data_IF_153326213134
#
_entry.id   IF_153326213134
#
_cell.length_a   1.000
_cell.length_b   1.000
_cell.length_c   1.000
_cell.angle_alpha   90.00
_cell.angle_beta   90.00
_cell.angle_gamma   90.00
#
_symmetry.space_group_name_H-M   'P 1'
#
loop_
_entity.id
_entity.type
_entity.pdbx_description
1 polymer ?
#
# COMPACT_ATOMS: atom_id res chain seq x y z
N UNK A 1 -18.17 -13.25 -8.58
CA UNK A 1 -19.76 -13.62 -8.12
C UNK A 1 -19.10 -14.44 -6.75
N UNK A 2 -18.32 -14.91 -6.33
CA UNK A 2 -17.95 -15.41 -5.22
C UNK A 2 -18.00 -14.07 -4.14
N UNK A 3 -17.28 -13.15 -3.78
CA UNK A 3 -16.49 -12.34 -3.14
C UNK A 3 -17.86 -11.85 -2.98
N UNK A 4 -18.75 -10.70 -4.04
CA UNK A 4 -20.22 -10.30 -3.90
C UNK A 4 -21.14 -11.16 -3.06
N UNK A 5 -21.30 -12.77 -3.50
CA UNK A 5 -22.56 -13.50 -2.53
C UNK A 5 -22.12 -13.57 -1.05
N UNK A 6 -20.37 -13.56 -0.53
CA UNK A 6 -20.09 -14.14 0.62
C UNK A 6 -20.01 -12.53 1.37
N UNK A 7 -20.08 -11.60 0.70
CA UNK A 7 -20.37 -10.26 1.51
C UNK A 7 -21.46 -10.08 1.88
N UNK A 8 -22.82 -10.23 0.98
CA UNK A 8 -24.08 -10.34 0.68
C UNK A 8 -24.61 -11.41 2.46
N UNK A 9 -23.99 -12.80 1.88
CA UNK A 9 -23.83 -13.62 3.34
C UNK A 9 -23.88 -13.21 4.48
N UNK A 10 -22.83 -12.47 4.48
CA UNK A 10 -22.10 -12.01 6.08
C UNK A 10 -23.14 -10.45 6.48
N UNK A 11 -23.66 -9.94 5.19
CA UNK A 11 -24.42 -8.90 6.00
C UNK A 11 -25.67 -9.05 6.60
N UNK A 12 -26.16 -9.88 5.99
CA UNK A 12 -27.56 -10.90 6.87
C UNK A 12 -27.43 -11.48 7.61
N UNK A 13 -25.75 -12.35 7.61
CA UNK A 13 -26.02 -13.23 9.06
C UNK A 13 -25.58 -12.86 10.07
N UNK A 14 -26.57 -12.94 11.88
CA UNK A 14 -26.48 -12.43 12.49
C UNK A 14 -24.98 -12.69 13.33
N UNK A 15 -23.84 -13.45 13.16
CA UNK A 15 -22.85 -13.52 13.66
C UNK A 15 -21.61 -12.69 12.88
N UNK A 16 -22.16 -12.00 11.78
CA UNK A 16 -21.12 -11.33 11.14
C UNK A 16 -21.95 -10.03 10.62
N UNK A 17 -22.89 -9.97 10.76
CA UNK A 17 -23.66 -8.57 10.25
C UNK A 17 -23.94 -7.68 11.38
N UNK A 18 -24.03 -8.15 12.89
CA UNK A 18 -24.38 -7.42 13.91
C UNK A 18 -23.04 -6.50 14.52
N UNK A 19 -22.19 -7.16 13.93
CA UNK A 19 -20.54 -6.29 14.39
C UNK A 19 -19.52 -6.41 13.16
N UNK A 20 -18.72 -5.43 13.90
CA UNK A 20 -17.59 -5.25 12.87
C UNK A 20 -17.79 -4.66 11.26
N UNK A 21 -16.55 -5.54 10.58
CA UNK A 21 -17.04 -4.51 8.80
C UNK A 21 -18.11 -5.08 8.36
N UNK A 22 -18.55 -6.26 8.32
CA UNK A 22 -20.39 -6.40 7.94
C UNK A 22 -21.69 -5.79 8.43
N UNK A 23 -21.23 -4.90 9.57
CA UNK A 23 -22.43 -4.27 10.70
C UNK A 23 -22.85 -3.16 10.05
N UNK A 24 -24.17 -3.56 9.02
CA UNK A 24 -25.31 -2.38 8.50
C UNK A 24 -25.92 -2.31 9.09
N UNK A 25 -27.20 -1.55 8.97
CA UNK A 25 -27.87 -0.57 9.94
C UNK A 25 -29.20 -0.05 8.91
N UNK A 26 -29.84 -0.08 8.75
CA UNK A 26 -30.99 0.62 7.81
C UNK A 26 -31.41 1.91 8.82
N UNK A 27 -31.10 3.05 8.64
CA UNK A 27 -31.68 4.45 9.17
C UNK A 27 -32.65 4.90 8.76
N UNK A 28 -33.32 5.17 9.90
CA UNK A 28 -34.84 5.46 9.62
C UNK A 28 -35.16 7.20 9.94
N UNK A 29 -33.89 7.46 10.82
CA UNK A 29 -34.01 9.39 10.81
C UNK A 29 -33.38 9.74 9.49
N UNK A 30 -32.93 9.05 8.56
CA UNK A 30 -32.45 9.55 7.72
C UNK A 30 -32.95 10.12 6.42
N UNK A 31 -32.87 11.56 5.73
CA UNK A 31 -33.93 11.83 4.91
C UNK A 31 -33.74 11.38 3.67
N UNK A 32 -33.20 11.17 2.55
CA UNK A 32 -34.61 9.39 2.62
C UNK A 32 -34.13 8.29 3.46
N UNK A 33 -34.60 7.43 4.08
CA UNK A 33 -34.21 6.42 5.57
C UNK A 33 -33.11 5.67 4.13
N UNK A 34 -32.03 5.05 4.42
CA UNK A 34 -30.90 4.35 3.92
C UNK A 34 -29.85 3.76 4.66
N UNK A 35 -29.99 2.88 4.01
CA UNK A 35 -28.55 1.72 4.85
C UNK A 35 -26.90 2.41 5.02
N UNK A 36 -27.13 2.22 6.01
CA UNK A 36 -25.21 2.61 6.20
C UNK A 36 -24.31 1.76 7.26
N UNK A 37 -23.06 1.86 7.21
CA UNK A 37 -22.29 1.78 8.28
C UNK A 37 -22.79 1.57 9.64
N UNK A 38 -22.80 0.47 10.42
CA UNK A 38 -22.91 0.90 12.38
C UNK A 38 -22.36 1.48 12.81
N UNK A 39 -22.65 2.36 13.54
CA UNK A 39 -21.78 2.79 14.71
C UNK A 39 -21.53 2.69 16.08
N UNK A 40 -20.53 2.82 16.83
CA UNK A 40 -20.87 3.24 17.91
C UNK A 40 -21.82 3.41 19.29
N UNK A 41 -22.57 4.42 18.19
CA UNK A 41 -24.09 4.70 18.96
C UNK A 41 -25.10 4.23 18.54
N UNK A 42 -25.03 3.43 17.70
CA UNK A 42 -25.90 2.29 17.35
C UNK A 42 -26.47 1.12 18.00
N UNK A 43 -25.33 1.26 19.62
CA UNK A 43 -24.82 -0.30 20.05
C UNK A 43 -26.08 0.19 21.32
N UNK A 44 -26.43 1.23 21.54
CA UNK A 44 -27.17 1.34 22.72
C UNK A 44 -29.15 1.23 22.66
N UNK A 45 -29.56 0.30 22.98
CA UNK A 45 -30.73 -0.08 22.99
C UNK A 45 -31.85 0.79 22.39
N UNK A 46 -31.04 2.32 22.52
CA UNK A 46 -32.33 3.45 22.43
C UNK A 46 -31.96 4.04 20.79
N UNK A 47 -31.36 2.83 19.53
CA UNK A 47 -30.55 3.67 18.40
C UNK A 47 -31.92 3.49 17.48
N UNK A 48 -32.07 4.29 16.66
CA UNK A 48 -33.14 4.58 15.75
C UNK A 48 -32.63 4.05 14.29
N UNK A 49 -32.23 2.91 14.21
CA UNK A 49 -31.48 2.17 12.93
C UNK A 49 -31.84 0.57 13.79
N UNK A 50 -32.39 0.58 12.17
CA UNK A 50 -32.29 -1.31 12.66
C UNK A 50 -31.33 -2.11 11.75
N UNK A 51 -30.31 -2.90 12.47
CA UNK A 51 -29.79 -3.95 12.25
C UNK A 51 -29.96 -4.79 10.81
N UNK A 52 -29.33 -4.69 9.52
CA UNK A 52 -29.68 -5.28 8.38
C UNK A 52 -30.39 -6.93 8.64
N UNK A 53 -29.13 -7.82 9.64
CA UNK A 53 -29.82 -8.87 10.10
C UNK A 53 -31.62 -8.70 10.81
N UNK A 54 -31.45 -8.23 11.70
CA UNK A 54 -33.01 -8.30 12.39
C UNK A 54 -33.81 -7.44 10.87
N UNK A 55 -33.40 -6.57 10.35
CA UNK A 55 -34.42 -6.10 9.20
C UNK A 55 -34.80 -7.41 7.85
N UNK A 56 -33.81 -8.29 8.05
CA UNK A 56 -34.03 -9.34 6.70
C UNK A 56 -34.90 -10.51 7.45
N UNK A 57 -35.08 -11.01 8.99
CA UNK A 57 -35.64 -11.97 9.73
C UNK A 57 -36.92 -11.44 10.13
N UNK A 58 -38.02 -11.81 10.00
CA UNK A 58 -39.99 -11.41 10.12
C UNK A 58 -39.77 -11.62 11.99
N UNK A 59 -39.09 -12.80 12.50
CA UNK A 59 -39.36 -12.69 13.96
C UNK A 59 -38.75 -11.74 14.61
N UNK A 60 -36.80 -11.52 14.24
CA UNK A 60 -36.40 -10.86 14.71
C UNK A 60 -37.07 -8.80 14.40
N UNK A 61 -37.48 -8.65 13.57
CA UNK A 61 -38.35 -7.55 13.07
C UNK A 61 -38.97 -7.18 14.32
N UNK A 62 -40.33 -8.47 13.62
CA UNK A 62 -41.15 -7.84 15.17
C UNK A 62 -41.03 -7.84 16.14
N UNK A 63 -40.12 -8.53 17.28
CA UNK A 63 -39.28 -8.31 18.32
C UNK A 63 -39.26 -6.67 18.39
N UNK A 64 -38.07 -6.21 17.85
CA UNK A 64 -37.63 -5.12 17.64
C UNK A 64 -38.38 -3.69 17.39
N UNK A 65 -39.47 -4.00 16.92
CA UNK A 65 -40.82 -3.19 16.58
C UNK A 65 -41.69 -3.12 17.84
N UNK A 66 -41.66 -4.59 18.25
CA UNK A 66 -42.52 -4.10 19.63
C UNK A 66 -41.72 -4.08 20.89
N UNK A 67 -40.75 -3.84 20.72
CA UNK A 67 -39.46 -3.12 21.89
C UNK A 67 -39.40 -1.71 21.66
N UNK A 68 -39.26 -1.14 20.39
CA UNK A 68 -39.31 0.21 20.25
C UNK A 68 -40.61 0.95 19.35
N UNK A 69 -41.75 0.79 19.97
CA UNK A 69 -42.98 1.06 19.75
C UNK A 69 -42.95 2.59 19.39
N UNK A 70 -42.06 3.62 19.51
CA UNK A 70 -42.19 4.76 19.18
C UNK A 70 -42.31 5.35 17.00
N UNK A 71 -41.57 3.46 16.88
CA UNK A 71 -41.60 3.52 15.73
C UNK A 71 -43.02 2.80 14.50
N UNK A 72 -43.69 2.54 15.58
CA UNK A 72 -45.39 1.91 15.45
C UNK A 72 -45.92 3.12 13.92
N UNK A 73 -45.78 4.13 13.89
CA UNK A 73 -46.30 4.99 12.89
C UNK A 73 -45.51 4.95 11.56
N UNK A 74 -44.70 4.40 11.40
CA UNK A 74 -43.64 4.13 10.50
C UNK A 74 -43.30 2.57 9.84
N UNK A 75 -44.25 1.68 10.53
CA UNK A 75 -44.31 0.26 10.25
C UNK A 75 -44.42 0.20 8.13
N UNK A 76 -45.42 1.36 8.06
CA UNK A 76 -45.11 0.45 6.85
C UNK A 76 -44.07 0.52 5.89
N UNK A 77 -43.33 1.77 5.84
CA UNK A 77 -41.83 1.61 5.53
C UNK A 77 -41.22 1.02 6.02
N UNK A 78 -41.09 0.04 6.77
CA UNK A 78 -39.94 -0.62 7.22
C UNK A 78 -40.70 -2.06 6.62
N UNK A 79 -41.98 -2.11 6.28
CA UNK A 79 -42.29 -3.64 5.71
C UNK A 79 -41.71 -2.92 4.14
N UNK A 80 -41.76 -1.76 3.81
CA UNK A 80 -41.62 -1.98 2.04
C UNK A 80 -40.11 -2.17 2.19
N UNK A 81 -39.34 -1.69 2.93
CA UNK A 81 -37.89 -1.92 3.09
C UNK A 81 -37.56 -3.28 3.20
N UNK A 82 -38.07 -3.93 4.44
CA UNK A 82 -38.17 -5.38 4.15
C UNK A 82 -38.63 -6.08 3.20
N UNK A 83 -39.95 -5.62 2.20
CA UNK A 83 -40.30 -6.54 1.27
C UNK A 83 -39.47 -6.54 -0.33
N UNK A 84 -38.45 -5.06 -0.18
CA UNK A 84 -37.15 -4.79 -1.18
C UNK A 84 -36.38 -5.87 -1.05
N UNK A 85 -35.50 -5.59 0.09
CA UNK A 85 -34.93 -6.47 0.71
C UNK A 85 -35.18 -8.22 0.48
N UNK A 86 -35.81 -8.84 0.66
CA UNK A 86 -36.38 -10.40 0.24
C UNK A 86 -36.89 -10.35 -1.19
N UNK A 87 -37.69 -9.77 -2.05
CA UNK A 87 -37.62 -9.70 -3.24
C UNK A 87 -36.71 -9.41 -4.06
N UNK A 88 -35.67 -9.00 -3.56
CA UNK A 88 -34.48 -8.83 -4.76
C UNK A 88 -33.59 -9.63 -4.72
N UNK A 89 -34.02 -9.85 -6.41
CA UNK A 89 -33.27 -10.44 -6.99
C UNK A 89 -32.50 -10.48 -8.08
N UNK A 90 -31.14 -10.95 -7.31
CA UNK A 90 -29.78 -11.35 -7.81
C UNK A 90 -29.53 -11.58 -8.98
N UNK A 91 -29.35 -10.65 -10.25
CA UNK A 91 -29.50 -11.93 -11.60
C UNK A 91 -27.58 -12.23 -11.33
N UNK A 92 -27.79 -13.42 -11.97
CA UNK A 92 -26.78 -14.46 -12.12
C UNK A 92 -26.75 -15.06 -13.39
N UNK A 93 -25.27 -14.83 -14.52
CA UNK A 93 -25.73 -15.37 -15.44
C UNK A 93 -24.74 -16.73 -15.06
N UNK A 94 -25.28 -17.80 -15.80
CA UNK A 94 -24.33 -19.46 -15.79
C UNK A 94 -23.55 -19.57 -16.87
N UNK A 95 -22.23 -19.57 -17.52
CA UNK A 95 -21.89 -19.56 -18.28
C UNK A 95 -21.30 -21.24 -18.55
N UNK A 96 -22.20 -22.04 -19.47
CA UNK A 96 -21.43 -23.31 -19.57
C UNK A 96 -20.60 -23.47 -20.77
N UNK A 97 -19.28 -23.39 -20.58
CA UNK A 97 -18.13 -23.44 -21.57
C UNK A 97 -17.38 -24.53 -20.71
N UNK A 98 -16.77 -25.00 -21.55
CA UNK A 98 -15.06 -25.91 -21.10
C UNK A 98 -14.34 -24.70 -21.77
N UNK A 99 -14.55 -24.02 -23.18
CA UNK A 99 -13.39 -23.55 -23.29
C UNK A 99 -13.00 -22.39 -22.85
N UNK A 100 -11.31 -22.16 -22.36
CA UNK A 100 -10.95 -21.11 -21.38
C UNK A 100 -10.64 -19.55 -21.98
N UNK A 101 -10.73 -19.50 -23.33
CA UNK A 101 -10.87 -18.14 -23.77
C UNK A 101 -12.27 -17.59 -24.21
N UNK A 102 -13.10 -18.21 -24.21
CA UNK A 102 -14.41 -18.10 -24.07
C UNK A 102 -14.64 -17.70 -22.81
N UNK A 103 -14.36 -18.09 -21.63
CA UNK A 103 -14.51 -17.71 -20.45
C UNK A 103 -13.89 -16.65 -19.67
N UNK A 104 -13.07 -16.41 -20.20
CA UNK A 104 -11.93 -15.30 -20.22
C UNK A 104 -12.55 -14.30 -20.50
N UNK A 105 -12.56 -14.13 -22.00
CA UNK A 105 -13.33 -12.90 -22.60
C UNK A 105 -14.72 -12.20 -21.70
N UNK A 106 -15.70 -13.52 -21.28
CA UNK A 106 -16.92 -13.32 -20.48
C UNK A 106 -16.89 -12.55 -19.24
N UNK A 107 -15.84 -13.17 -18.21
CA UNK A 107 -15.12 -12.73 -17.28
C UNK A 107 -14.55 -11.31 -17.13
N UNK A 108 -13.62 -10.88 -18.33
CA UNK A 108 -13.11 -9.37 -18.56
C UNK A 108 -14.21 -8.54 -19.03
N UNK A 109 -15.32 -8.81 -19.60
CA UNK A 109 -16.82 -8.25 -20.31
C UNK A 109 -17.34 -8.21 -19.01
N UNK A 110 -17.35 -8.84 -18.13
CA UNK A 110 -18.56 -8.62 -16.94
C UNK A 110 -17.72 -8.13 -15.30
N UNK A 111 -16.24 -7.96 -16.23
CA UNK A 111 -15.54 -7.45 -14.99
C UNK A 111 -15.39 -5.57 -14.91
N UNK A 112 -15.20 -5.48 -16.05
CA UNK A 112 -15.20 -3.72 -17.38
C UNK A 112 -16.56 -3.25 -17.09
N UNK A 113 -17.78 -4.05 -16.74
CA UNK A 113 -19.23 -3.04 -16.62
C UNK A 113 -18.65 -2.61 -14.94
N UNK A 114 -17.76 -2.63 -14.15
CA UNK A 114 -17.73 -2.42 -12.13
C UNK A 114 -16.75 -1.61 -12.09
N UNK A 115 -16.35 -1.97 -10.63
CA UNK A 115 -14.88 -1.64 -10.09
C UNK A 115 -14.12 -2.90 -11.09
N UNK A 116 -13.01 -1.94 -11.99
CA UNK A 116 -12.01 -2.54 -12.29
C UNK A 116 -11.20 -3.62 -11.12
N UNK A 117 -11.13 -4.97 -11.23
CA UNK A 117 -10.24 -6.12 -10.91
C UNK A 117 -8.65 -5.68 -11.11
N UNK A 118 -7.98 -5.93 -10.18
CA UNK A 118 -6.74 -5.59 -10.47
C UNK A 118 -6.20 -6.84 -11.20
N UNK A 119 -5.04 -6.67 -12.33
CA UNK A 119 -4.79 -7.67 -13.21
C UNK A 119 -4.49 -9.11 -12.39
N UNK A 120 -3.50 -9.09 -10.90
CA UNK A 120 -3.40 -10.05 -10.25
C UNK A 120 -4.74 -10.96 -9.62
N UNK A 121 -5.93 -9.87 -9.29
CA UNK A 121 -6.92 -10.61 -8.67
C UNK A 121 -8.13 -11.12 -9.72
N UNK A 122 -8.04 -10.57 -11.06
CA UNK A 122 -8.25 -11.73 -12.00
C UNK A 122 -7.94 -12.69 -12.46
N UNK A 123 -6.23 -12.64 -12.46
CA UNK A 123 -5.60 -14.03 -12.65
C UNK A 123 -6.24 -15.24 -11.39
N UNK A 124 -5.85 -14.73 -10.04
CA UNK A 124 -6.23 -15.49 -8.85
C UNK A 124 -8.19 -16.10 -9.22
N UNK A 125 -9.09 -15.22 -10.11
CA UNK A 125 -10.43 -15.93 -10.15
C UNK A 125 -9.99 -16.85 -10.83
N UNK A 126 -9.40 -17.19 -11.98
CA UNK A 126 -8.97 -17.83 -12.94
C UNK A 126 -8.23 -18.96 -12.60
N UNK A 127 -7.23 -18.88 -11.96
CA UNK A 127 -5.88 -19.80 -11.72
C UNK A 127 -6.47 -20.43 -10.12
N UNK A 128 -7.28 -20.26 -9.58
CA UNK A 128 -7.15 -20.53 -8.09
C UNK A 128 -6.62 -21.95 -8.49
N UNK A 129 -5.52 -22.37 -7.04
CA UNK A 129 -5.27 -24.04 -7.24
C UNK A 129 -6.74 -24.59 -7.13
N UNK A 130 -7.05 -25.92 -7.13
CA UNK A 130 -7.96 -26.84 -7.06
C UNK A 130 -7.90 -26.98 -5.72
N UNK A 131 -8.96 -27.06 -4.85
CA UNK A 131 -8.67 -27.28 -3.24
C UNK A 131 -8.29 -28.17 -3.37
N UNK A 132 -7.12 -28.57 -2.31
CA UNK A 132 -6.74 -29.71 -2.28
C UNK A 132 -4.81 -29.73 -2.23
N UNK A 133 -4.37 -28.54 -2.91
CA UNK A 133 -3.01 -28.61 -3.46
C UNK A 133 -2.57 -26.80 -2.19
N UNK A 134 -1.93 -27.46 -1.09
CA UNK A 134 -2.28 -26.70 0.16
C UNK A 134 -0.91 -25.32 0.41
N UNK A 135 0.19 -26.41 -0.93
CA UNK A 135 1.45 -25.96 -1.02
C UNK A 135 1.84 -25.41 -2.04
N UNK A 136 1.18 -25.03 -2.87
CA UNK A 136 1.43 -23.69 -3.99
C UNK A 136 2.02 -22.77 -4.07
N UNK A 137 2.71 -21.97 -4.66
CA UNK A 137 3.87 -20.91 -4.24
C UNK A 137 2.62 -20.49 -5.08
N UNK A 138 1.85 -19.12 -4.50
CA UNK A 138 1.03 -17.99 -5.29
C UNK A 138 1.57 -16.58 -5.38
N UNK A 139 1.03 -15.62 -5.84
CA UNK A 139 1.89 -14.39 -5.59
C UNK A 139 1.13 -13.92 -4.32
N UNK A 140 0.65 -14.18 -3.59
CA UNK A 140 -0.39 -13.98 -2.10
C UNK A 140 0.92 -15.07 -1.28
N UNK A 141 1.33 -16.49 -1.64
CA UNK A 141 2.65 -17.03 -0.84
C UNK A 141 3.46 -15.89 -0.52
N UNK A 142 4.30 -15.45 -1.99
CA UNK A 142 5.47 -14.29 -2.13
C UNK A 142 5.35 -12.95 -1.48
N UNK A 143 4.11 -12.59 -1.44
CA UNK A 143 3.63 -11.71 -0.57
C UNK A 143 3.41 -11.67 0.70
N UNK A 144 3.19 -12.84 1.53
CA UNK A 144 3.24 -13.09 3.09
C UNK A 144 4.41 -13.68 2.89
N UNK A 145 5.50 -13.95 2.84
CA UNK A 145 6.73 -14.64 2.52
C UNK A 145 7.82 -13.36 3.16
N UNK A 146 7.58 -11.98 1.97
CA UNK A 146 8.11 -10.61 2.29
C UNK A 146 7.44 -10.17 3.48
N UNK A 147 6.28 -10.10 3.33
CA UNK A 147 6.29 -9.36 4.77
C UNK A 147 6.32 -10.26 6.28
N UNK A 148 6.82 -11.25 6.39
CA UNK A 148 6.47 -11.99 7.25
C UNK A 148 7.92 -12.38 7.31
N UNK A 149 8.79 -12.45 6.51
CA UNK A 149 10.43 -12.88 6.52
C UNK A 149 11.05 -11.54 6.36
N UNK A 150 10.47 -10.61 6.01
CA UNK A 150 11.33 -9.49 5.75
C UNK A 150 11.27 -7.99 6.22
N UNK A 151 10.39 -7.85 6.85
CA UNK A 151 8.89 -7.03 7.99
C UNK A 151 9.33 -5.34 7.24
N UNK A 152 8.88 -5.92 5.79
CA UNK A 152 9.58 -4.50 4.96
C UNK A 152 8.18 -3.85 4.32
N UNK A 153 7.29 -4.46 4.73
CA UNK A 153 5.84 -3.99 4.40
C UNK A 153 4.95 -4.94 3.44
N UNK A 154 3.49 -5.33 3.75
CA UNK A 154 2.84 -5.91 2.52
C UNK A 154 2.78 -5.21 1.09
N UNK A 155 3.80 -5.81 0.07
CA UNK A 155 3.81 -5.76 -1.36
C UNK A 155 2.43 -5.79 -1.63
N UNK A 156 1.52 -5.19 -2.73
CA UNK A 156 0.33 -5.02 -3.35
C UNK A 156 0.61 -6.06 -4.31
N UNK A 157 -0.16 -6.76 -4.97
CA UNK A 157 -0.02 -8.14 -5.59
C UNK A 157 0.03 -7.30 -6.68
N UNK A 158 0.03 -6.24 -7.70
CA UNK A 158 0.06 -6.03 -8.94
C UNK A 158 1.75 -5.92 -9.05
N UNK A 159 2.26 -5.14 -7.87
CA UNK A 159 3.76 -5.59 -7.96
C UNK A 159 4.47 -6.91 -7.81
N UNK A 160 4.33 -7.68 -7.30
CA UNK A 160 4.25 -9.20 -7.56
C UNK A 160 4.72 -9.25 -9.16
N UNK A 161 3.44 -9.56 -9.77
CA UNK A 161 2.79 -10.10 -10.57
C UNK A 161 3.76 -9.25 -11.46
N UNK A 162 3.94 -7.95 -11.88
CA UNK A 162 4.68 -7.26 -12.28
C UNK A 162 5.97 -7.39 -12.16
N UNK A 163 6.79 -7.87 -11.17
CA UNK A 163 7.79 -8.56 -10.79
C UNK A 163 8.17 -9.80 -11.01
N UNK A 164 7.49 -10.88 -11.24
CA UNK A 164 7.12 -12.11 -12.01
C UNK A 164 7.43 -11.91 -13.45
N UNK A 165 6.61 -11.45 -13.82
CA UNK A 165 6.31 -10.94 -15.48
C UNK A 165 7.70 -10.28 -16.27
N UNK A 166 8.22 -8.95 -15.04
CA UNK A 166 9.51 -8.39 -15.55
C UNK A 166 11.14 -9.11 -15.67
N UNK A 167 10.88 -10.47 -14.05
CA UNK A 167 11.25 -11.37 -14.40
C UNK A 167 12.02 -12.36 -15.80
N UNK A 168 10.83 -12.66 -16.21
CA UNK A 168 10.97 -13.52 -17.37
C UNK A 168 10.74 -12.92 -18.42
N UNK A 169 11.13 -11.58 -18.76
CA UNK A 169 10.56 -10.52 -20.23
C UNK A 169 10.77 -9.49 -19.81
N UNK A 170 11.09 -8.30 -20.51
CA UNK A 170 10.91 -6.60 -20.25
C UNK A 170 9.53 -6.05 -20.41
N UNK A 171 8.55 -6.62 -20.75
CA UNK A 171 7.58 -6.27 -20.83
C UNK A 171 7.06 -6.65 -19.41
N UNK A 172 6.76 -6.32 -18.15
CA UNK A 172 5.89 -6.65 -17.12
C UNK A 172 4.60 -6.34 -17.65
N UNK A 173 3.76 -5.89 -18.52
CA UNK A 173 2.36 -5.74 -18.88
C UNK A 173 1.98 -6.82 -19.87
N UNK A 174 2.56 -7.60 -20.38
CA UNK A 174 2.19 -8.69 -20.92
C UNK A 174 1.13 -9.70 -20.56
N UNK A 175 0.07 -9.92 -21.28
CA UNK A 175 -0.46 -11.32 -20.39
C UNK A 175 0.20 -12.43 -19.83
N UNK A 176 -0.16 -12.73 -18.50
CA UNK A 176 0.60 -13.95 -17.57
C UNK A 176 -0.46 -14.76 -18.19
N UNK A 177 -1.67 -15.23 -18.84
CA UNK A 177 -2.02 -16.62 -18.76
C UNK A 177 -1.71 -16.92 -19.99
N UNK A 178 -1.35 -16.30 -20.94
CA UNK A 178 0.28 -17.26 -22.14
C UNK A 178 1.54 -17.49 -21.78
N UNK A 179 2.03 -17.03 -20.51
CA UNK A 179 3.33 -16.91 -20.00
C UNK A 179 3.93 -18.38 -19.83
N UNK A 180 3.03 -19.52 -19.48
CA UNK A 180 3.30 -21.06 -19.89
C UNK A 180 2.84 -21.77 -20.45
N UNK A 181 1.60 -21.13 -21.35
CA UNK A 181 1.54 -21.70 -22.58
C UNK A 181 1.95 -21.74 -23.82
N UNK A 182 1.65 -23.03 -24.56
CA UNK A 182 2.38 -23.47 -25.93
C UNK A 182 1.90 -21.82 -27.04
N UNK A 183 1.17 -20.88 -26.82
CA UNK A 183 0.95 -19.49 -27.59
C UNK A 183 1.62 -18.97 -27.36
N UNK A 184 2.83 -18.56 -26.30
CA UNK A 184 3.57 -17.89 -26.00
C UNK A 184 4.61 -17.73 -27.54
N UNK A 185 4.50 -16.36 -27.97
CA UNK A 185 5.30 -16.28 -29.08
C UNK A 185 6.61 -15.77 -28.94
N UNK A 186 7.59 -15.73 -27.82
CA UNK A 186 8.83 -15.42 -27.24
C UNK A 186 9.18 -16.16 -26.40
N UNK A 187 10.27 -17.09 -26.68
CA UNK A 187 11.04 -17.75 -25.63
C UNK A 187 11.18 -17.19 -24.38
N UNK A 188 10.54 -17.59 -23.13
CA UNK A 188 10.91 -16.52 -21.89
C UNK A 188 12.47 -16.86 -21.83
N UNK A 189 12.87 -15.86 -20.82
CA UNK A 189 14.43 -15.94 -20.61
C UNK A 189 15.11 -16.97 -19.99
N UNK A 190 14.29 -17.21 -18.75
CA UNK A 190 14.30 -18.70 -17.51
C UNK A 190 13.37 -19.67 -18.44
N UNK A 191 13.72 -20.01 -19.54
CA UNK A 191 12.85 -21.28 -20.21
C UNK A 191 12.45 -22.67 -19.43
N UNK A 192 13.55 -23.22 -19.00
CA UNK A 192 13.58 -24.42 -18.24
C UNK A 192 13.09 -24.35 -16.91
N UNK A 193 12.26 -22.92 -17.07
CA UNK A 193 11.53 -23.48 -15.62
C UNK A 193 10.03 -23.27 -15.24
N UNK A 194 9.46 -24.56 -14.53
CA UNK A 194 8.24 -24.28 -13.81
C UNK A 194 7.19 -23.43 -13.67
N UNK A 195 6.32 -23.62 -13.22
CA UNK A 195 5.70 -22.27 -12.95
C UNK A 195 5.94 -22.17 -10.97
N UNK A 196 6.02 -23.29 -10.59
CA UNK A 196 6.73 -23.19 -9.28
C UNK A 196 8.16 -22.80 -9.03
N UNK A 197 9.01 -23.05 -10.01
CA UNK A 197 10.65 -22.83 -9.85
C UNK A 197 10.20 -21.05 -9.75
N UNK A 198 9.51 -21.02 -10.98
CA UNK A 198 9.26 -19.53 -11.68
C UNK A 198 8.77 -18.39 -10.05
N UNK A 199 8.28 -18.72 -9.61
CA UNK A 199 7.39 -18.22 -8.55
C UNK A 199 8.59 -18.17 -7.43
N UNK A 200 9.55 -18.95 -7.04
CA UNK A 200 10.30 -19.18 -6.06
C UNK A 200 11.74 -18.34 -5.76
N UNK A 201 11.69 -18.58 -7.71
CA UNK A 201 12.61 -17.83 -7.97
C UNK A 201 12.59 -16.05 -8.24
N UNK A 202 11.44 -15.74 -8.14
CA UNK A 202 10.82 -14.70 -8.26
C UNK A 202 10.87 -14.29 -6.72
N UNK A 203 10.16 -15.10 -6.18
CA UNK A 203 10.66 -14.13 -4.16
C UNK A 203 12.19 -14.20 -3.97
N UNK A 204 12.76 -15.06 -4.58
CA UNK A 204 14.55 -15.00 -4.23
C UNK A 204 15.17 -13.42 -5.03
N UNK A 205 14.62 -13.22 -6.00
CA UNK A 205 14.96 -11.77 -6.64
C UNK A 205 14.30 -10.85 -5.74
N UNK A 206 13.24 -11.15 -5.41
CA UNK A 206 13.03 -9.55 -5.04
C UNK A 206 13.19 -9.63 -3.25
N UNK A 207 13.73 -10.66 -2.96
CA UNK A 207 13.88 -10.49 -1.35
C UNK A 207 15.18 -10.08 -1.74
N UNK A 208 16.62 -10.05 -2.50
CA UNK A 208 17.59 -9.54 -2.80
C UNK A 208 17.52 -8.01 -2.98
N UNK A 209 16.58 -7.50 -3.73
CA UNK A 209 16.05 -6.48 -4.66
C UNK A 209 15.50 -5.65 -3.32
N UNK A 210 14.71 -6.23 -2.20
CA UNK A 210 14.28 -5.42 -1.04
C UNK A 210 15.26 -4.94 0.24
N UNK A 211 16.43 -6.39 0.16
CA UNK A 211 17.72 -6.03 0.77
C UNK A 211 18.36 -5.09 0.41
N UNK A 212 18.69 -4.78 -1.38
CA UNK A 212 19.18 -3.56 -1.80
C UNK A 212 19.17 -2.32 -0.92
N UNK A 213 17.84 -2.19 -1.79
CA UNK A 213 16.19 -1.26 -1.13
C UNK A 213 16.89 -0.67 0.37
N UNK A 214 16.95 -1.71 1.04
CA UNK A 214 17.05 -1.60 2.83
C UNK A 214 18.24 -1.10 3.11
N UNK A 215 19.32 -1.61 2.63
CA UNK A 215 20.70 -1.62 2.74
C UNK A 215 21.51 -0.43 2.51
N UNK A 216 21.48 -0.81 1.21
CA UNK A 216 22.36 0.03 0.17
C UNK A 216 21.58 1.67 -0.33
N UNK A 217 20.24 1.12 -0.91
CA UNK A 217 19.67 2.94 -1.01
C UNK A 217 18.95 3.23 -0.54
N UNK A 218 18.72 2.69 1.16
CA UNK A 218 18.26 3.71 2.53
C UNK A 218 17.08 3.68 2.03
N UNK A 219 15.78 2.90 2.08
CA UNK A 219 14.64 2.66 1.72
C UNK A 219 14.37 1.83 3.16
N UNK A 220 13.81 1.97 3.81
CA UNK A 220 13.47 1.03 4.73
C UNK A 220 12.25 0.59 4.90
N UNK A 221 11.29 0.68 3.64
CA UNK A 221 9.84 0.22 4.08
C UNK A 221 9.20 0.19 2.53
N UNK A 222 8.61 -0.52 2.65
CA UNK A 222 7.53 -0.25 0.97
C UNK A 222 6.84 0.52 0.79
N UNK A 223 6.20 1.45 1.80
CA UNK A 223 5.23 2.47 1.75
C UNK A 223 6.45 4.25 1.20
N UNK A 224 7.65 3.95 1.47
CA UNK A 224 8.64 4.95 1.18
C UNK A 224 9.33 4.59 0.08
N UNK A 225 9.04 3.98 -0.87
CA UNK A 225 9.13 3.57 -2.66
C UNK A 225 9.05 4.97 -2.91
N UNK A 226 9.42 5.45 -3.92
CA UNK A 226 8.84 7.05 -4.34
C UNK A 226 8.08 6.49 -5.74
N UNK A 227 8.17 5.28 -6.35
CA UNK A 227 7.81 4.67 -6.88
C UNK A 227 7.34 3.11 -6.96
N UNK A 228 6.86 2.43 -7.09
CA UNK A 228 6.41 0.61 -7.16
C UNK A 228 7.43 -0.12 -8.33
N UNK A 229 7.29 0.66 -9.47
CA UNK A 229 8.28 -0.14 -10.77
C UNK A 229 9.52 -0.06 -10.26
N UNK A 230 10.03 0.79 -9.70
CA UNK A 230 11.56 0.44 -9.29
C UNK A 230 11.47 -0.40 -9.03
N UNK A 231 11.10 -1.01 -7.69
CA UNK A 231 11.63 -2.12 -7.18
C UNK A 231 11.49 -3.58 -8.17
N UNK A 232 10.42 -3.62 -9.07
CA UNK A 232 10.22 -4.40 -10.21
C UNK A 232 11.52 -4.38 -11.07
N UNK A 233 12.06 -3.41 -11.47
CA UNK A 233 13.31 -2.91 -11.99
C UNK A 233 14.28 -4.06 -11.47
N UNK A 234 14.91 -3.24 -10.29
CA UNK A 234 15.66 -4.10 -9.04
C UNK A 234 15.11 -5.31 -9.65
N UNK A 235 14.39 -5.76 -9.06
CA UNK A 235 13.54 -7.57 -9.05
C UNK A 235 14.26 -8.04 -10.42
N UNK A 236 14.07 -7.38 -11.37
CA UNK A 236 14.60 -8.26 -13.19
C UNK A 236 16.11 -7.81 -12.94
N UNK A 237 16.44 -6.74 -12.77
CA UNK A 237 18.11 -6.73 -12.32
C UNK A 237 18.58 -7.74 -11.45
N UNK A 238 18.13 -8.43 -10.53
CA UNK A 238 18.59 -9.59 -9.18
C UNK A 238 18.35 -10.88 -9.63
N UNK A 239 17.45 -10.68 -10.74
CA UNK A 239 16.87 -11.84 -11.17
C UNK A 239 18.27 -12.54 -12.15
N UNK A 240 18.93 -11.46 -12.95
CA UNK A 240 19.52 -11.77 -14.13
C UNK A 240 21.39 -11.62 -13.33
N UNK A 241 21.41 -11.07 -12.21
CA UNK A 241 22.98 -10.48 -11.31
C UNK A 241 22.46 -11.02 -9.80
N UNK A 242 22.26 -11.98 -9.45
CA UNK A 242 22.28 -11.90 -7.95
C UNK A 242 23.12 -11.51 -7.00
N UNK A 243 24.28 -11.38 -7.63
CA UNK A 243 25.71 -10.84 -6.78
C UNK A 243 26.78 -9.75 -7.93
N UNK A 244 26.14 -8.77 -8.06
CA UNK A 244 26.65 -8.17 -8.99
C UNK A 244 28.41 -7.06 -7.91
N UNK A 245 29.14 -7.03 -9.22
CA UNK A 245 29.91 -6.14 -8.31
C UNK A 245 30.01 -4.79 -7.88
N UNK A 246 30.96 -4.83 -6.49
CA UNK A 246 30.54 -3.37 -5.33
C UNK A 246 30.31 -2.24 -6.17
N UNK A 247 31.05 -2.22 -7.70
CA UNK A 247 31.27 -0.83 -8.34
C UNK A 247 29.92 -1.10 -9.05
N UNK A 248 28.72 -1.79 -9.38
CA UNK A 248 28.19 -1.79 -10.17
C UNK A 248 26.42 -1.70 -8.92
N UNK A 249 26.57 -2.51 -7.59
CA UNK A 249 26.14 -1.80 -6.41
C UNK A 249 26.05 -0.19 -6.44
N UNK A 250 27.07 0.72 -6.29
CA UNK A 250 26.99 1.78 -6.12
C UNK A 250 25.83 2.42 -7.39
N UNK A 251 26.52 2.13 -8.45
CA UNK A 251 25.87 2.54 -9.83
C UNK A 251 24.67 2.62 -9.52
N UNK A 252 24.33 1.50 -9.01
CA UNK A 252 22.99 1.02 -8.82
C UNK A 252 22.18 2.25 -8.02
N UNK A 253 22.71 2.39 -6.82
CA UNK A 253 22.27 2.69 -6.21
C UNK A 253 22.09 4.60 -6.63
N UNK A 254 22.96 5.07 -7.36
CA UNK A 254 23.16 5.98 -7.66
C UNK A 254 21.90 6.45 -8.95
N UNK A 255 21.80 5.08 -9.82
CA UNK A 255 21.04 5.15 -10.53
C UNK A 255 19.05 4.95 -9.73
N UNK A 256 19.14 4.40 -8.74
CA UNK A 256 17.93 4.46 -8.10
C UNK A 256 16.72 5.28 -7.84
N UNK A 257 18.02 6.59 -6.92
CA UNK A 257 17.59 7.46 -6.54
C UNK A 257 17.43 8.84 -8.02
N UNK A 258 18.34 8.45 -8.62
CA UNK A 258 17.74 9.97 -10.06
C UNK A 258 16.82 8.89 -10.63
N UNK A 259 16.32 7.80 -10.77
CA UNK A 259 14.86 7.56 -11.26
C UNK A 259 13.77 7.97 -10.25
N UNK A 260 13.90 8.25 -9.19
CA UNK A 260 13.11 8.36 -8.09
C UNK A 260 12.79 9.79 -8.15
N UNK A 261 14.09 10.41 -8.60
CA UNK A 261 13.81 12.49 -8.38
C UNK A 261 13.02 12.35 -9.70
N UNK A 262 13.26 11.58 -11.09
CA UNK A 262 12.80 11.97 -12.60
C UNK A 262 11.33 11.33 -12.19
N UNK A 263 11.23 10.27 -11.54
CA UNK A 263 9.76 10.43 -11.70
C UNK A 263 9.19 9.65 -13.23
N UNK A 264 8.22 9.27 -13.26
CA UNK A 264 7.28 8.99 -14.54
C UNK A 264 7.46 9.58 -16.04
N UNK A 265 8.04 10.98 -15.49
CA UNK A 265 7.85 11.82 -16.81
C UNK A 265 9.14 11.62 -17.95
N UNK A 266 10.01 10.11 -17.74
CA UNK A 266 10.81 9.48 -17.99
C UNK A 266 10.23 9.58 -19.76
N UNK A 267 9.46 8.66 -19.98
CA UNK A 267 8.98 7.93 -21.24
C UNK A 267 7.24 7.90 -21.17
N UNK A 268 6.28 9.22 -21.04
CA UNK A 268 5.31 8.46 -21.28
C UNK A 268 4.33 8.50 -20.06
N UNK A 269 4.58 8.74 -18.66
CA UNK A 269 4.33 7.52 -18.19
C UNK A 269 5.07 6.96 -17.28
N UNK A 270 4.19 6.57 -15.94
CA UNK A 270 4.35 4.98 -15.29
C UNK A 270 5.01 3.54 -15.87
N UNK A 271 3.79 3.37 -17.12
CA UNK A 271 3.75 2.50 -17.93
C UNK A 271 4.76 2.44 -19.01
N UNK A 272 5.25 3.70 -19.03
CA UNK A 272 6.11 3.79 -20.50
C UNK A 272 7.24 3.88 -19.73
N UNK A 273 7.97 4.30 -18.60
CA UNK A 273 8.76 4.52 -18.06
C UNK A 273 9.45 3.30 -17.14
N UNK A 274 8.38 2.29 -16.77
CA UNK A 274 8.30 0.81 -16.71
C UNK A 274 9.38 0.30 -17.36
N UNK A 275 8.31 -0.03 -18.53
CA UNK A 275 8.76 -0.73 -19.96
C UNK A 275 10.37 -0.14 -20.78
N UNK A 276 10.98 1.17 -20.35
CA UNK A 276 12.06 1.60 -20.70
C UNK A 276 13.07 1.14 -19.69
N UNK A 277 12.93 0.84 -18.64
CA UNK A 277 14.01 0.42 -17.58
C UNK A 277 13.83 -1.04 -17.77
N UNK A 278 12.86 -1.56 -17.74
CA UNK A 278 13.18 -2.96 -17.82
C UNK A 278 13.88 -3.44 -18.48
N UNK A 279 13.90 -2.53 -19.59
CA UNK A 279 14.38 -3.18 -21.11
C UNK A 279 15.77 -2.54 -21.64
N UNK A 280 15.95 -1.74 -20.44
CA UNK A 280 17.32 -1.58 -20.05
C UNK A 280 18.50 -2.83 -19.97
N UNK A 281 17.97 -3.97 -19.33
CA UNK A 281 18.38 -5.11 -18.84
C UNK A 281 18.47 -6.20 -19.78
N UNK A 282 19.18 -6.12 -19.50
CA UNK A 282 20.31 -7.30 -20.81
C UNK A 282 20.77 -8.62 -20.08
N UNK A 283 19.95 -9.88 -20.12
CA UNK A 283 20.50 -10.67 -19.33
C UNK A 283 22.42 -11.13 -20.04
N UNK A 284 23.37 -11.76 -19.24
CA UNK A 284 24.72 -12.04 -19.07
C UNK A 284 25.52 -10.29 -19.44
N UNK A 285 24.99 -9.37 -18.90
CA UNK A 285 24.99 -7.85 -19.56
C UNK A 285 25.42 -7.13 -18.39
N UNK A 286 25.84 -7.46 -17.14
CA UNK A 286 25.58 -7.11 -15.81
C UNK A 286 26.10 -5.43 -16.16
N UNK A 287 27.18 -4.86 -16.37
CA UNK A 287 27.82 -3.57 -16.72
C UNK A 287 26.90 -2.67 -17.67
N UNK A 288 26.96 -3.43 -18.83
CA UNK A 288 26.02 -2.36 -19.97
C UNK A 288 24.36 -2.61 -19.17
N UNK A 289 23.55 -3.56 -18.62
CA UNK A 289 22.79 -3.14 -18.40
C UNK A 289 22.51 -2.13 -17.03
N UNK A 290 23.85 -1.80 -15.93
CA UNK A 290 23.88 -0.54 -15.37
C UNK A 290 23.95 0.78 -16.13
N UNK A 291 24.85 0.53 -16.86
CA UNK A 291 25.19 1.98 -17.81
C UNK A 291 23.91 2.22 -18.63
N UNK A 292 23.53 1.21 -18.90
CA UNK A 292 21.77 1.75 -20.15
C UNK A 292 20.85 2.38 -19.10
N UNK A 293 20.81 1.40 -17.56
CA UNK A 293 19.73 1.92 -16.95
C UNK A 293 20.54 4.06 -16.67
N UNK A 294 21.79 3.65 -16.31
CA UNK A 294 22.03 5.59 -15.54
C UNK A 294 21.67 6.43 -16.90
N UNK A 295 22.23 5.63 -18.22
CA UNK A 295 21.72 6.43 -19.27
C UNK A 295 20.26 6.89 -19.57
N UNK A 296 19.22 6.23 -19.41
CA UNK A 296 18.11 6.65 -19.34
C UNK A 296 17.57 7.31 -18.21
N UNK A 297 18.06 8.10 -17.29
CA UNK A 297 17.99 8.90 -16.57
C UNK A 297 18.88 10.40 -16.64
N UNK A 298 19.71 9.81 -17.68
CA UNK A 298 20.72 11.37 -17.92
C UNK A 298 19.69 12.32 -18.40
N UNK A 299 20.07 13.33 -18.00
CA UNK A 299 19.85 15.07 -18.77
C UNK A 299 18.66 15.22 -18.32
N UNK A 300 17.61 13.81 -17.72
CA UNK A 300 16.00 14.19 -17.45
C UNK A 300 15.64 15.13 -16.14
N UNK A 301 14.67 15.95 -16.41
CA UNK A 301 14.75 16.68 -15.20
C UNK A 301 14.16 16.36 -13.84
N UNK A 302 14.62 16.51 -12.81
CA UNK A 302 14.61 16.18 -11.42
C UNK A 302 13.61 16.74 -10.62
N UNK A 303 12.55 16.17 -10.15
CA UNK A 303 11.55 17.39 -9.18
C UNK A 303 12.48 17.43 -7.65
N UNK A 304 12.90 18.16 -7.24
CA UNK A 304 13.38 18.08 -5.91
C UNK A 304 12.72 18.78 -4.94
N UNK A 305 12.82 17.66 -3.63
CA UNK A 305 12.01 17.58 -2.81
C UNK A 305 12.08 19.14 -2.02
N UNK A 306 10.58 19.46 -1.80
CA UNK A 306 10.50 20.55 -1.10
C UNK A 306 9.88 20.33 0.51
N UNK A 307 10.51 20.80 1.81
CA UNK A 307 10.60 20.87 3.04
C UNK A 307 9.02 21.71 3.36
N UNK A 308 9.03 22.43 2.57
CA UNK A 308 7.62 23.56 3.26
C UNK A 308 6.17 22.82 2.33
N UNK A 309 6.41 21.63 1.56
CA UNK A 309 5.47 21.20 0.37
C UNK A 309 5.33 19.71 0.94
N UNK A 310 5.60 19.18 1.89
CA UNK A 310 5.35 17.76 2.05
C UNK A 310 3.96 17.14 2.38
N UNK A 311 4.19 16.20 1.10
CA UNK A 311 2.68 15.36 1.35
C UNK A 311 3.24 13.48 1.37
N UNK A 312 2.55 13.12 2.78
CA UNK A 312 3.03 11.23 3.23
C UNK A 312 2.57 10.55 1.76
N UNK A 313 1.74 10.49 0.94
CA UNK A 313 1.48 9.88 -0.32
C UNK A 313 2.11 10.40 -1.66
N UNK A 314 2.83 11.54 -1.04
CA UNK A 314 3.65 11.19 -2.72
C UNK A 314 5.09 11.05 -2.74
N UNK A 315 5.73 10.67 -3.90
CA UNK A 315 6.99 10.36 -4.36
C UNK A 315 7.86 11.63 -3.70
N UNK A 316 7.95 12.48 -4.06
CA UNK A 316 8.85 13.69 -3.20
C UNK A 316 8.67 13.03 -1.73
N UNK A 317 7.54 13.32 -0.99
CA UNK A 317 7.40 13.06 0.40
C UNK A 317 7.96 11.68 0.84
N UNK A 318 8.29 10.68 0.08
CA UNK A 318 8.35 9.44 0.30
C UNK A 318 10.66 9.29 -0.21
N UNK A 319 10.82 10.70 -0.80
CA UNK A 319 12.27 10.81 -0.56
C UNK A 319 12.39 11.61 0.87
N UNK A 320 12.16 12.27 1.18
CA UNK A 320 11.97 13.24 2.14
C UNK A 320 12.00 12.05 3.38
N UNK A 321 10.79 11.12 3.36
CA UNK A 321 10.90 10.33 4.41
C UNK A 321 11.90 8.97 4.50
N UNK A 322 12.77 9.09 3.45
CA UNK A 322 14.01 8.44 3.49
C UNK A 322 15.26 8.81 3.94
N UNK A 323 14.91 10.27 3.56
CA UNK A 323 16.28 11.08 4.03
C UNK A 323 16.06 11.34 5.45
N UNK A 324 15.36 11.64 6.53
CA UNK A 324 14.98 11.33 7.44
C UNK A 324 15.20 10.51 8.30
N UNK A 325 14.90 8.74 7.71
CA UNK A 325 15.00 7.51 7.98
C UNK A 325 16.62 7.62 8.21
N UNK A 326 17.45 8.24 7.18
CA UNK A 326 19.01 7.84 7.15
C UNK A 326 19.80 8.43 8.53
N UNK A 327 19.05 9.04 9.22
CA UNK A 327 19.49 10.17 10.09
C UNK A 327 19.59 8.81 11.56
N UNK A 328 18.81 7.81 11.51
CA UNK A 328 18.60 6.55 12.66
C UNK A 328 17.88 7.39 13.46
N UNK A 329 16.33 7.55 13.64
CA UNK A 329 15.39 8.59 14.82
C UNK A 329 15.77 7.55 15.58
N UNK A 330 15.47 7.65 16.44
CA UNK A 330 15.80 7.23 17.96
C UNK A 330 14.17 7.02 18.49
N UNK A 331 14.28 6.31 19.29
CA UNK A 331 12.91 6.46 20.35
C UNK A 331 13.06 7.35 21.54
N UNK A 332 12.49 7.88 22.11
CA UNK A 332 12.69 8.89 23.03
C UNK A 332 12.17 7.64 24.36
N UNK A 333 11.71 6.82 24.32
CA UNK A 333 11.62 6.01 25.28
C UNK A 333 13.13 5.17 25.74
N UNK A 334 13.06 4.30 24.57
CA UNK A 334 13.88 3.09 24.47
C UNK A 334 15.38 3.91 24.18
N UNK A 335 15.90 5.23 24.17
CA UNK A 335 16.69 5.78 23.54
C UNK A 335 17.77 4.74 22.20
N UNK A 336 17.06 3.44 21.93
CA UNK A 336 17.22 2.91 20.74
C UNK A 336 16.86 3.56 19.02
N UNK A 337 17.73 3.78 18.25
CA UNK A 337 17.37 3.20 16.62
C UNK A 337 15.99 2.75 16.83
N UNK A 338 15.20 3.56 15.89
CA UNK A 338 13.64 2.68 15.14
C UNK A 338 14.29 1.29 14.02
N UNK A 339 13.80 0.62 14.44
CA UNK A 339 14.08 -0.73 13.30
C UNK A 339 13.11 -0.26 12.08
N UNK A 340 13.43 -1.27 11.14
CA UNK A 340 13.10 -1.38 9.92
C UNK A 340 11.24 -1.92 10.32
N UNK A 341 11.09 -3.21 11.42
CA UNK A 341 10.33 -3.73 12.15
C UNK A 341 8.99 -2.66 12.87
N UNK A 342 10.16 -1.93 12.97
CA UNK A 342 9.05 -1.03 14.08
C UNK A 342 7.99 -0.01 12.84
N UNK A 343 8.68 0.25 12.16
CA UNK A 343 7.57 0.69 10.60
C UNK A 343 6.37 -0.01 10.10
N UNK A 344 7.17 -1.28 9.88
CA UNK A 344 5.87 -2.51 9.64
C UNK A 344 4.83 -2.42 10.92
N UNK A 345 4.76 -2.61 12.26
CA UNK A 345 3.95 -2.74 12.81
C UNK A 345 3.18 -1.66 12.79
N UNK A 346 3.35 -0.39 13.08
CA UNK A 346 2.59 0.45 12.52
C UNK A 346 1.54 0.85 11.36
N UNK A 347 2.72 0.93 9.82
CA UNK A 347 2.08 0.88 9.23
C UNK A 347 1.24 -0.15 8.52
N UNK A 348 0.11 -0.48 8.70
CA UNK A 348 -1.03 -1.72 8.44
C UNK A 348 -0.33 -1.65 6.76
N UNK A 349 -0.53 -2.99 6.42
CA UNK A 349 -0.80 -3.74 5.05
C UNK A 349 0.23 -2.63 4.13
N UNK A 350 1.25 -2.02 4.12
CA UNK A 350 1.53 -1.12 3.33
C UNK A 350 1.08 -0.02 2.54
N UNK A 351 -0.25 0.98 3.33
CA UNK A 351 -1.29 1.46 2.69
C UNK A 351 -0.88 3.03 2.33
N UNK A 352 0.26 4.00 3.70
CA UNK A 352 0.55 4.69 3.73
C UNK A 352 1.97 5.47 5.10
N UNK A 353 2.63 5.32 4.58
CA UNK A 353 3.54 5.90 5.78
C UNK A 353 3.15 7.16 7.38
N UNK A 354 1.98 7.73 6.49
CA UNK A 354 1.33 8.57 7.98
C UNK A 354 1.19 8.12 9.22
N UNK A 355 1.05 7.11 9.86
CA UNK A 355 0.82 6.38 10.85
C UNK A 355 2.09 6.38 11.99
N UNK A 356 3.22 6.38 10.87
CA UNK A 356 4.44 6.29 11.37
C UNK A 356 5.37 7.72 11.39
N UNK A 357 4.50 8.69 10.87
CA UNK A 357 5.21 10.18 10.92
C UNK A 357 3.56 11.24 11.25
N UNK A 358 3.97 11.38 12.44
CA UNK A 358 3.00 12.12 13.37
C UNK A 358 3.14 13.74 12.78
N UNK A 359 2.40 14.32 13.62
CA UNK A 359 2.50 15.91 13.73
C UNK A 359 2.49 16.45 15.01
N UNK A 360 3.75 17.17 14.63
CA UNK A 360 4.40 17.48 16.35
C UNK A 360 3.55 18.62 16.81
N UNK A 361 2.70 19.51 16.07
CA UNK A 361 2.07 20.13 16.14
C UNK A 361 0.53 20.04 15.92
N UNK A 362 -0.53 20.50 16.17
CA UNK A 362 -1.93 20.02 15.67
C UNK A 362 -2.09 21.16 14.59
N UNK A 363 -2.40 21.17 13.35
CA UNK A 363 -2.61 21.88 12.83
C UNK A 363 -3.33 23.29 12.64
N UNK A 364 -4.38 23.69 13.78
CA UNK A 364 -4.71 24.24 14.25
C UNK A 364 -3.86 26.17 15.04
N UNK A 365 -2.34 25.35 15.33
CA UNK A 365 -1.94 25.76 16.22
C UNK A 365 -0.92 26.45 15.41
N UNK A 366 -0.60 25.94 13.83
CA UNK A 366 0.09 26.83 13.17
C UNK A 366 -0.35 27.66 12.05
N UNK A 367 0.45 28.45 11.43
CA UNK A 367 -0.01 29.26 10.01
C UNK A 367 -0.43 28.05 8.76
N UNK A 368 -1.49 28.21 8.63
CA UNK A 368 -1.66 27.38 7.33
C UNK A 368 -0.68 27.17 6.50
N UNK A 369 -0.16 27.65 5.75
CA UNK A 369 1.34 27.62 5.00
C UNK A 369 1.98 26.62 5.63
N UNK A 370 2.33 26.47 7.05
CA UNK A 370 2.69 25.42 7.61
C UNK A 370 2.12 24.39 7.93
N UNK A 371 1.01 24.50 7.48
CA UNK A 371 0.17 22.78 8.32
C UNK A 371 0.60 21.45 7.37
N UNK A 372 1.56 21.73 6.17
CA UNK A 372 1.56 20.60 5.32
C UNK A 372 4.00 21.07 5.37
N UNK A 373 4.40 21.47 6.24
CA UNK A 373 5.90 21.22 6.23
C UNK A 373 6.19 19.94 6.59
N UNK A 374 6.94 19.37 6.44
CA UNK A 374 8.10 18.09 6.83
C UNK A 374 8.53 18.98 8.19
N UNK A 375 8.92 20.36 8.45
CA UNK A 375 9.65 20.75 9.85
C UNK A 375 8.42 20.39 11.14
N UNK A 376 7.15 20.11 10.70
CA UNK A 376 6.19 19.64 11.73
C UNK A 376 6.11 18.25 11.76
N UNK A 377 6.80 17.37 11.10
CA UNK A 377 6.73 15.67 11.23
C UNK A 377 7.81 15.35 11.91
N UNK A 378 7.44 14.13 12.64
CA UNK A 378 8.65 12.94 12.88
C UNK A 378 8.66 11.57 12.27
N UNK A 379 9.51 10.78 12.36
CA UNK A 379 9.26 9.77 12.55
C UNK A 379 9.30 8.91 13.49
N UNK A 380 8.50 8.59 14.02
CA UNK A 380 7.95 8.27 15.61
C UNK A 380 7.10 7.13 15.62
N UNK A 381 7.30 6.13 14.65
CA UNK A 381 6.45 4.49 14.96
C UNK A 381 6.44 3.69 16.26
N UNK A 382 5.27 3.69 16.92
CA UNK A 382 4.29 3.28 18.03
C UNK A 382 5.15 4.23 19.05
N UNK A 383 5.32 5.44 18.66
CA UNK A 383 6.00 6.39 20.15
C UNK A 383 4.22 6.86 20.23
N UNK A 384 3.82 6.85 21.87
CA UNK A 384 2.74 7.66 22.33
C UNK A 384 2.94 8.91 22.21
N UNK A 385 1.43 10.04 21.91
CA UNK A 385 1.91 11.39 22.45
C UNK A 385 2.54 11.62 23.22
N UNK A 386 2.70 11.53 24.50
CA UNK A 386 3.41 11.76 25.65
C UNK A 386 4.87 12.05 25.73
N UNK A 387 5.18 10.47 25.11
CA UNK A 387 6.80 10.41 24.36
C UNK A 387 7.26 11.20 23.84
N UNK A 388 6.43 11.62 22.54
CA UNK A 388 6.68 12.51 21.97
C UNK A 388 6.30 14.06 21.67
N UNK A 389 5.84 14.47 23.28
CA UNK A 389 5.70 15.41 24.16
C UNK A 389 7.40 15.74 24.55
N UNK A 390 7.97 14.74 25.00
CA UNK A 390 9.36 14.95 25.62
C UNK A 390 10.23 15.28 24.60
N UNK A 391 10.12 14.78 23.03
CA UNK A 391 11.21 15.12 22.78
C UNK A 391 11.11 16.62 22.03
N UNK A 392 10.10 17.06 22.25
CA UNK A 392 9.54 18.52 22.09
C UNK A 392 10.16 19.53 22.79
N UNK A 393 9.93 19.25 24.23
CA UNK A 393 10.32 19.73 25.41
C UNK A 393 11.57 19.79 25.76
N UNK A 394 12.17 20.89 25.98
CA UNK A 394 13.75 21.49 26.45
C UNK A 394 14.15 20.75 27.58
N UNK A 395 13.31 20.92 28.22
CA UNK A 395 13.09 20.74 30.39
C UNK A 395 13.27 19.62 30.40
N UNK A 396 12.80 18.52 29.28
CA UNK A 396 13.02 17.00 29.22
C UNK A 396 14.66 16.44 29.53
N UNK A 397 15.43 15.66 30.17
CA UNK A 397 16.22 14.55 30.38
C UNK A 397 16.26 13.85 29.31
N UNK A 398 16.27 13.97 28.30
CA UNK A 398 16.39 13.08 27.13
C UNK A 398 18.19 13.15 26.75
N UNK A 399 18.80 12.12 26.07
CA UNK A 399 19.93 12.09 25.42
C UNK A 399 20.08 13.41 24.44
N UNK A 400 20.98 13.68 24.04
CA UNK A 400 21.38 14.86 22.98
C UNK A 400 21.14 14.34 21.45
N UNK A 401 21.46 12.52 21.00
CA UNK A 401 21.74 11.96 20.21
C UNK A 401 19.93 11.53 19.70
N UNK A 402 19.35 11.76 20.93
CA UNK A 402 17.70 11.26 20.22
C UNK A 402 17.48 12.70 19.91
N UNK A 403 17.54 13.71 20.58
CA UNK A 403 17.17 15.38 19.57
C UNK A 403 17.87 15.14 18.32
N UNK A 404 19.07 14.85 18.40
CA UNK A 404 19.77 15.20 17.16
C UNK A 404 19.52 14.16 15.89
N UNK A 405 19.13 13.03 15.89
CA UNK A 405 18.87 12.32 15.11
C UNK A 405 16.96 12.41 14.44
N UNK A 406 16.38 13.47 15.34
CA UNK A 406 15.15 14.10 14.88
C UNK A 406 15.23 15.22 14.61
N UNK A 407 16.21 16.10 14.47
CA UNK A 407 16.64 17.53 13.94
C UNK A 407 15.87 18.51 14.96
N UNK A 408 15.74 18.37 16.21
CA UNK A 408 15.55 19.35 17.62
C UNK A 408 16.66 19.88 18.29
N UNK A 409 18.01 19.72 17.49
CA UNK A 409 19.02 20.74 18.37
C UNK A 409 18.80 21.79 18.42
N UNK A 410 18.47 22.41 17.61
CA UNK A 410 18.44 24.39 17.19
C UNK A 410 16.96 24.90 17.43
N UNK A 411 15.96 23.77 17.79
CA UNK A 411 14.74 24.33 17.70
C UNK A 411 14.37 25.18 19.14
N UNK A 412 13.74 26.53 18.34
CA UNK A 412 13.24 27.21 19.59
C UNK A 412 12.18 26.77 20.09
N UNK A 413 11.80 27.07 21.32
CA UNK A 413 10.75 26.89 22.28
C UNK A 413 9.61 26.13 21.70
N UNK A 414 8.95 25.59 22.24
CA UNK A 414 7.77 25.00 21.74
C UNK A 414 6.51 26.07 21.85
N UNK A 415 6.73 27.04 22.63
CA UNK A 415 5.57 27.96 22.62
C UNK A 415 5.87 28.75 21.28
N UNK A 416 6.19 28.98 20.69
CA UNK A 416 6.26 29.42 18.92
C UNK A 416 6.59 28.53 18.16
N UNK A 417 5.16 28.12 17.80
CA UNK A 417 5.03 26.79 17.24
C UNK A 417 5.31 27.20 15.33
N UNK A 418 4.70 28.36 15.08
CA UNK A 418 5.37 28.26 13.57
C UNK A 418 7.13 29.05 13.50
N UNK A 419 7.87 29.32 14.65
CA UNK A 419 9.15 29.84 14.20
C UNK A 419 9.94 28.48 14.69
N UNK A 420 9.56 27.43 15.25
CA UNK A 420 9.75 25.86 15.50
C UNK A 420 9.79 25.13 14.17
N UNK A 421 8.63 25.13 13.64
CA UNK A 421 8.50 24.61 12.05
C UNK A 421 9.49 25.38 11.01
N UNK A 422 9.63 26.67 11.36
CA UNK A 422 10.47 26.89 10.20
C UNK A 422 11.60 26.67 10.18
N UNK A 423 12.22 26.96 10.91
CA UNK A 423 13.66 26.43 11.66
C UNK A 423 13.88 25.25 11.42
N UNK A 424 13.29 24.34 11.75
CA UNK A 424 13.39 22.57 11.43
C UNK A 424 13.16 22.69 9.94
N UNK A 425 12.15 23.13 9.19
CA UNK A 425 12.10 22.70 8.05
C UNK A 425 13.27 23.54 7.00
N UNK A 426 14.01 24.30 7.17
CA UNK A 426 15.17 24.64 6.54
C UNK A 426 16.31 23.81 7.19
N UNK A 427 16.33 23.06 8.28
CA UNK A 427 17.33 22.59 8.08
C UNK A 427 17.22 21.40 7.83
N UNK A 428 16.14 20.70 7.59
CA UNK A 428 15.77 19.69 6.92
C UNK A 428 16.05 19.76 5.47
N UNK A 429 15.71 21.22 4.80
CA UNK A 429 15.71 20.69 3.58
C UNK A 429 17.46 20.90 3.27
N UNK A 430 18.01 21.76 3.81
CA UNK A 430 20.06 21.68 3.94
C UNK A 430 20.22 19.93 3.75
N UNK A 431 19.91 19.53 4.89
CA UNK A 431 20.53 18.16 4.95
C UNK A 431 19.81 17.41 3.73
N UNK A 432 18.27 17.09 3.20
CA UNK A 432 18.22 16.26 2.33
C UNK A 432 18.59 16.65 0.67
N UNK A 433 19.24 18.07 0.57
CA UNK A 433 19.49 18.44 -0.54
C UNK A 433 21.08 17.60 -0.13
N UNK A 434 21.71 17.82 0.69
CA UNK A 434 22.99 17.08 1.49
C UNK A 434 22.76 15.26 1.25
N UNK A 435 21.81 14.44 1.21
CA UNK A 435 21.26 13.42 1.41
C UNK A 435 21.26 12.85 -0.48
N UNK A 436 20.70 14.27 -0.97
CA UNK A 436 20.61 13.70 -2.69
C UNK A 436 22.15 13.84 -3.35
N UNK A 437 22.70 14.28 -3.06
CA UNK A 437 24.30 14.54 -3.72
C UNK A 437 24.74 13.58 -4.17
#
# INVERSE_FOLDING_TARGET
GQQRLTTFLNVFDPRHGLEGEFALVYDLDAQPPKVRSRSRKDSNNNSDSIPLPVLFDLSKLLRWTSEHGKYADRIDEINAATQRLREFHVPAYEVRSQDDGVLREIYDRMNNAGKRLTRAEAFRGLFAPEEGTADATTFETIQADIRDRLQWGQLDLDTVLHAFLARRGPNMYRDIHIEFSKERRRIPEFPDEDREQSHQRTLDALEIAINFLRYKAGVPHFTFLAYRYLLVVLTRFFAHFPDPCARNLNLLQRWYWRAALTGPSMSGGMTGSARALTSCITPKDEDGSVQRLLKAVEGKPHHKPNASNFGANRASGHIMLCALWAREPRSPDTEQPFEPADLALEIDQGSTPQPACPEIFPRSALDPTLASSLGNRLIAPGTPLEARIKLITPETELPAEVRESHFLEASPKPDEPDQFVRTREELLQHYINEFLR
#
